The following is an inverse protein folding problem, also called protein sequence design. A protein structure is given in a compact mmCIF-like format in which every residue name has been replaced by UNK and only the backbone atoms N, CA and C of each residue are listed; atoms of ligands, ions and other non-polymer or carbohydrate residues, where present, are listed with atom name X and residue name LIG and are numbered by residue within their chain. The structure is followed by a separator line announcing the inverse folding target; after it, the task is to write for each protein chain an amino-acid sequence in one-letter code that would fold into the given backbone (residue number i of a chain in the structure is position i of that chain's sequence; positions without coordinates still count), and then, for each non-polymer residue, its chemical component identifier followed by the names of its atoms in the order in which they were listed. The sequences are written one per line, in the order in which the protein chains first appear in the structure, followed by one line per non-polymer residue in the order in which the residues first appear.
data_IF_598440479751
#
_entry.id   IF_598440479751
#
_cell.length_a   1.000
_cell.length_b   1.000
_cell.length_c   1.000
_cell.angle_alpha   90.00
_cell.angle_beta   90.00
_cell.angle_gamma   90.00
#
_symmetry.space_group_name_H-M   'P 1'
#
loop_
_entity.id
_entity.type
_entity.pdbx_description
1 polymer ?
#
# COMPACT_ATOMS: atom_id res chain seq x y z
N UNK A 1 7.63 -4.76 -3.03
CA UNK A 1 6.45 -4.94 -3.24
C UNK A 1 5.74 -6.01 -2.68
N UNK A 2 4.93 -5.85 -1.68
CA UNK A 2 4.50 -7.28 -0.83
C UNK A 2 2.81 -7.02 -1.85
N UNK A 3 2.84 -8.73 -2.61
CA UNK A 3 1.75 -8.67 -2.96
C UNK A 3 1.08 -10.42 -2.71
N UNK A 4 0.32 -10.23 -1.55
CA UNK A 4 -0.39 -10.77 -1.09
C UNK A 4 -1.54 -11.31 -2.21
N UNK A 5 -1.66 -12.47 -2.97
CA UNK A 5 -2.68 -13.09 -4.14
C UNK A 5 -3.95 -13.02 -2.69
N UNK A 6 -3.94 -13.22 -1.46
CA UNK A 6 -5.68 -13.33 -0.65
C UNK A 6 -5.86 -11.66 -0.29
N UNK A 7 -5.02 -10.97 -0.63
CA UNK A 7 -5.43 -9.86 0.02
C UNK A 7 -5.84 -8.97 -0.74
N UNK A 8 -7.28 -7.73 -0.71
CA UNK A 8 -8.02 -7.27 -1.93
C UNK A 8 -6.62 -5.71 -1.62
N UNK A 9 -5.63 -5.60 -1.39
CA UNK A 9 -4.92 -4.78 -1.11
C UNK A 9 -3.50 -4.76 -1.46
N UNK A 10 -2.72 -3.90 -2.70
CA UNK A 10 -1.57 -4.36 -2.37
C UNK A 10 -0.20 -3.53 -1.64
N UNK A 11 0.65 -3.98 -1.22
CA UNK A 11 1.67 -2.44 -0.46
C UNK A 11 2.50 -2.08 -0.92
N UNK A 12 3.47 -1.10 -1.48
CA UNK A 12 4.42 -0.82 -1.63
C UNK A 12 5.48 0.30 -0.95
N UNK A 13 6.34 0.07 -1.14
CA UNK A 13 7.00 1.68 0.03
C UNK A 13 6.68 2.60 -0.07
N UNK A 14 6.85 3.57 0.74
CA UNK A 14 6.77 4.74 0.47
C UNK A 14 7.71 5.24 -0.71
N UNK A 15 9.06 5.23 -0.30
CA UNK A 15 10.00 4.96 -1.62
C UNK A 15 9.83 4.99 -3.46
N UNK A 16 8.48 4.30 -3.33
CA UNK A 16 8.10 3.74 -4.79
C UNK A 16 6.69 4.60 -5.02
N UNK A 17 5.94 4.74 -3.65
CA UNK A 17 4.71 5.06 -3.67
C UNK A 17 4.97 6.79 -4.03
N UNK A 18 6.28 7.84 -3.80
CA UNK A 18 6.56 8.77 -4.60
C UNK A 18 6.92 9.31 -5.98
N UNK A 19 6.87 7.93 -6.39
CA UNK A 19 7.32 7.93 -8.07
C UNK A 19 5.88 7.97 -8.90
N UNK A 20 4.97 7.55 -8.21
CA UNK A 20 3.29 7.18 -8.90
C UNK A 20 2.59 8.22 -8.75
N UNK A 21 1.81 8.63 -9.65
CA UNK A 21 0.51 9.67 -9.50
C UNK A 21 -0.39 8.93 -8.92
N UNK A 22 -1.51 10.06 -8.03
CA UNK A 22 -2.41 9.71 -7.44
C UNK A 22 -2.03 9.10 -6.23
N UNK A 23 -0.87 9.25 -5.68
CA UNK A 23 -0.69 9.35 -3.87
C UNK A 23 -1.31 10.12 -2.97
N UNK A 24 -1.72 9.94 -2.30
CA UNK A 24 -2.89 10.76 -1.75
C UNK A 24 -2.84 10.18 -0.15
N UNK A 25 -2.88 11.26 0.36
CA UNK A 25 -3.37 10.72 2.29
C UNK A 25 -4.86 9.62 2.25
N UNK A 26 -4.68 9.15 3.63
CA UNK A 26 -5.86 8.33 4.03
C UNK A 26 -6.60 8.97 4.61
N UNK A 27 -7.98 9.35 4.89
CA UNK A 27 -8.49 9.66 6.07
C UNK A 27 -8.63 9.25 7.12
N UNK A 28 -8.40 7.73 7.02
CA UNK A 28 -8.06 6.94 8.34
C UNK A 28 -6.95 5.93 7.96
N UNK A 29 -5.57 6.17 8.68
CA UNK A 29 -4.89 5.43 8.50
C UNK A 29 -4.99 3.87 8.99
N UNK A 30 -4.76 2.74 7.77
CA UNK A 30 -4.82 1.73 8.19
C UNK A 30 -3.44 0.73 8.79
N UNK A 31 -4.11 -0.34 9.68
CA UNK A 31 -2.98 -0.79 9.84
C UNK A 31 -2.64 -2.16 9.50
N UNK A 32 -1.93 -2.60 9.37
CA UNK A 32 -1.51 -3.92 8.69
C UNK A 32 -1.01 -4.82 9.49
N UNK A 33 -1.03 -5.96 9.95
CA UNK A 33 -0.52 -7.38 10.11
C UNK A 33 0.13 -7.75 9.33
N UNK A 34 1.65 -8.33 9.53
CA UNK A 34 2.46 -9.17 8.32
C UNK A 34 2.78 -10.05 9.03
N UNK A 35 3.13 -11.40 8.06
CA UNK A 35 3.19 -12.53 8.58
C UNK A 35 3.74 -13.21 9.56
N UNK A 36 5.23 -11.60 9.86
CA UNK A 36 6.23 -11.91 11.70
C UNK A 36 5.30 -11.41 12.70
N UNK A 37 4.20 -11.06 12.78
CA UNK A 37 3.13 -10.54 13.36
C UNK A 37 3.80 -8.97 14.05
N UNK A 38 4.56 -8.52 12.85
CA UNK A 38 4.75 -6.59 13.05
C UNK A 38 3.54 -6.04 12.39
N UNK A 39 3.41 -5.17 12.78
CA UNK A 39 2.20 -3.78 12.61
C UNK A 39 3.26 -2.86 11.61
N UNK A 40 2.46 -2.68 10.44
CA UNK A 40 2.59 -1.74 9.13
C UNK A 40 1.23 -0.95 9.31
N UNK A 41 2.02 0.74 9.53
CA UNK A 41 0.94 1.55 9.19
C UNK A 41 0.97 2.13 7.87
N UNK A 42 0.04 2.00 7.16
CA UNK A 42 -0.40 2.60 6.05
C UNK A 42 -1.46 4.12 5.88
N UNK A 43 -0.50 5.38 5.48
CA UNK A 43 -1.34 6.55 5.54
C UNK A 43 -1.27 7.36 4.43
N UNK A 44 -1.02 6.56 3.30
CA UNK A 44 -1.15 6.79 2.44
C UNK A 44 -2.41 5.67 0.89
N UNK A 45 -2.82 6.11 0.17
CA UNK A 45 -3.29 4.81 -0.97
C UNK A 45 -2.80 5.67 -2.19
N UNK A 46 -2.88 4.87 -3.16
CA UNK A 46 -3.04 5.32 -4.47
C UNK A 46 -4.59 4.26 -5.38
N UNK A 47 -5.44 5.05 -5.69
CA UNK A 47 -6.34 4.50 -6.65
C UNK A 47 -6.00 4.28 -7.87
N UNK A 48 -6.98 2.88 -8.59
CA UNK A 48 -7.04 2.98 -10.12
C UNK A 48 -5.37 3.03 -10.60
N UNK A 49 -4.33 2.03 -9.42
CA UNK A 49 -3.28 2.46 -10.34
C UNK A 49 -2.88 1.07 -10.91
N UNK A 50 -3.10 1.41 -12.45
CA UNK A 50 -2.85 0.39 -13.32
C UNK A 50 -1.25 -0.17 -13.50
N UNK A 51 -1.27 -1.01 -12.72
CA UNK A 51 0.07 -1.92 -13.34
C UNK A 51 0.06 -2.36 -14.71
N UNK A 52 0.98 -1.57 -15.13
CA UNK A 52 1.32 -2.17 -16.47
C UNK A 52 2.71 -2.78 -16.25
N UNK A 53 2.59 -4.49 -16.51
CA UNK A 53 3.56 -5.51 -16.12
C UNK A 53 4.17 -5.40 -17.73
#
# INVERSE_FOLDING_TARGET
MLVDSGSSHNFISEQLATELTGWKALKNPIKVKVADGGILVCSHEIECCEWWI
#
